data_IF_580802484627
#
_entry.id   IF_580802484627
#
_cell.length_a   1.000
_cell.length_b   1.000
_cell.length_c   1.000
_cell.angle_alpha   90.00
_cell.angle_beta   90.00
_cell.angle_gamma   90.00
#
_symmetry.space_group_name_H-M   'P 1'
#
loop_
_entity.id
_entity.type
_entity.pdbx_description
1 polymer ?
#
# COMPACT_ATOMS: atom_id res chain seq x y z
N UNK A 1 -11.25 -15.47 -5.80
CA UNK A 1 -9.66 -15.65 -5.87
C UNK A 1 -8.92 -15.34 -4.56
N UNK A 2 -9.09 -13.79 -4.36
CA UNK A 2 -8.67 -13.19 -2.90
C UNK A 2 -9.11 -13.89 -1.89
N UNK A 3 -10.51 -13.97 -1.37
CA UNK A 3 -10.95 -14.62 -0.20
C UNK A 3 -10.18 -16.07 0.39
N UNK A 4 -9.74 -16.58 -0.83
CA UNK A 4 -8.31 -17.46 -0.37
C UNK A 4 -7.45 -17.38 0.50
N UNK A 5 -6.76 -16.16 0.42
CA UNK A 5 -6.08 -15.46 1.29
C UNK A 5 -6.12 -14.39 2.44
N UNK A 6 -8.06 -14.97 3.03
CA UNK A 6 -7.99 -14.12 3.98
C UNK A 6 -8.95 -12.93 3.85
N UNK A 7 -9.70 -12.52 4.89
CA UNK A 7 -10.68 -11.40 4.81
C UNK A 7 -9.85 -9.87 4.67
N UNK A 8 -9.03 -9.95 4.89
CA UNK A 8 -7.88 -8.90 4.66
C UNK A 8 -7.63 -8.32 3.38
N UNK A 9 -7.46 -9.79 2.16
CA UNK A 9 -6.84 -10.06 1.04
C UNK A 9 -8.35 -9.62 0.37
N UNK A 10 -9.83 -10.41 0.60
CA UNK A 10 -10.98 -10.15 0.61
C UNK A 10 -11.49 -8.68 -0.08
N UNK A 11 -10.87 -8.24 0.99
CA UNK A 11 -11.36 -6.29 0.91
C UNK A 11 -10.70 -5.99 -0.06
N UNK A 12 -10.01 -6.01 -1.05
CA UNK A 12 -9.46 -5.58 -2.02
C UNK A 12 -9.98 -6.20 -3.13
N UNK A 13 -11.07 -6.89 -3.15
CA UNK A 13 -12.03 -7.70 -4.54
C UNK A 13 -12.77 -6.49 -5.34
N UNK A 14 -12.98 -5.60 -4.41
CA UNK A 14 -13.39 -4.16 -5.02
C UNK A 14 -12.46 -3.72 -5.99
N UNK A 15 -11.41 -3.91 -6.15
CA UNK A 15 -10.35 -3.03 -6.79
C UNK A 15 -10.23 -3.94 -8.56
N UNK A 16 -10.86 -5.46 -8.37
CA UNK A 16 -11.03 -6.40 -9.37
C UNK A 16 -12.36 -6.62 -9.98
N UNK A 17 -12.20 -6.66 -11.61
CA UNK A 17 -12.99 -7.28 -12.60
C UNK A 17 -12.37 -8.99 -12.62
N UNK A 18 -12.82 -9.94 -11.94
CA UNK A 18 -12.65 -10.96 -11.76
C UNK A 18 -10.75 -10.73 -12.04
N UNK A 19 -9.85 -11.57 -12.70
CA UNK A 19 -8.94 -11.44 -13.01
C UNK A 19 -8.14 -9.91 -13.16
N UNK A 20 -8.91 -9.14 -13.95
CA UNK A 20 -8.47 -7.91 -13.93
C UNK A 20 -8.41 -6.67 -13.01
N UNK A 21 -7.74 -5.56 -13.17
CA UNK A 21 -8.61 -4.88 -12.66
C UNK A 21 -9.14 -4.28 -13.12
N UNK A 22 -10.17 -3.32 -12.08
CA UNK A 22 -11.86 -2.97 -12.58
C UNK A 22 -11.29 -1.74 -13.87
N UNK A 23 -12.54 -1.91 -14.25
CA UNK A 23 -11.91 -1.07 -16.09
C UNK A 23 -11.72 0.66 -15.74
N UNK A 24 -12.23 0.91 -14.84
CA UNK A 24 -12.13 2.56 -14.65
C UNK A 24 -11.12 2.80 -13.70
N UNK A 25 -10.27 2.01 -12.92
CA UNK A 25 -8.84 1.97 -12.19
C UNK A 25 -7.66 1.62 -13.65
N UNK A 26 -8.25 0.54 -14.34
CA UNK A 26 -7.14 0.32 -15.40
C UNK A 26 -6.94 1.15 -16.25
N UNK A 27 -7.95 2.63 -16.70
CA UNK A 27 -8.10 3.43 -17.83
C UNK A 27 -7.60 4.48 -16.77
N UNK A 28 -7.34 4.70 -15.51
CA UNK A 28 -6.83 5.58 -15.02
C UNK A 28 -5.46 5.95 -15.01
N UNK A 29 -5.36 7.21 -15.72
CA UNK A 29 -4.07 8.01 -15.96
C UNK A 29 -3.26 8.01 -15.17
N UNK A 30 -3.82 8.57 -13.54
CA UNK A 30 -3.14 9.04 -12.63
C UNK A 30 -2.92 7.82 -11.51
N UNK A 31 -3.02 6.50 -11.84
CA UNK A 31 -3.26 5.23 -10.85
C UNK A 31 -2.17 4.43 -11.89
N UNK A 32 -2.80 4.40 -12.73
CA UNK A 32 -1.72 3.54 -13.86
C UNK A 32 -1.12 4.00 -15.09
N UNK A 33 -0.82 5.48 -15.02
CA UNK A 33 -0.31 5.84 -16.14
C UNK A 33 -0.64 5.61 -17.69
N UNK A 34 -2.03 5.24 -17.83
CA UNK A 34 -2.68 4.44 -19.02
C UNK A 34 -2.20 2.92 -19.50
N UNK A 35 -0.90 2.55 -18.53
CA UNK A 35 0.07 1.55 -18.74
C UNK A 35 -1.37 0.01 -18.33
N UNK A 36 -1.17 -0.77 -19.06
CA UNK A 36 -1.85 -2.48 -18.66
C UNK A 36 -1.27 -2.76 -17.25
N UNK A 37 -1.56 -2.77 -16.61
CA UNK A 37 -1.23 -3.93 -14.78
C UNK A 37 -1.21 -4.80 -15.02
N UNK A 38 0.01 -5.58 -15.21
CA UNK A 38 -0.16 -7.08 -15.29
C UNK A 38 -0.28 -8.07 -13.91
N UNK A 39 0.33 -7.40 -12.82
CA UNK A 39 0.99 -7.73 -11.45
C UNK A 39 0.06 -6.63 -10.02
N UNK A 40 -0.67 -7.46 -9.52
CA UNK A 40 -0.33 -6.17 -8.16
C UNK A 40 0.27 -7.06 -7.45
N UNK A 41 0.85 -5.95 -6.00
CA UNK A 41 1.05 -6.47 -4.65
C UNK A 41 0.31 -5.60 -3.74
N UNK A 42 -0.51 -6.59 -3.39
CA UNK A 42 -1.25 -6.02 -2.60
C UNK A 42 -0.77 -6.26 -0.70
N UNK A 43 -0.85 -5.06 -0.18
CA UNK A 43 -0.12 -5.13 1.36
C UNK A 43 -1.62 -5.02 2.13
N UNK A 44 -1.20 -6.84 2.74
CA UNK A 44 -2.17 -7.01 4.04
C UNK A 44 -1.81 -6.11 4.75
N UNK A 45 -0.66 -6.31 5.53
CA UNK A 45 -0.41 -5.52 6.86
C UNK A 45 1.48 -5.48 6.69
N UNK A 46 1.57 -4.58 7.35
CA UNK A 46 3.24 -3.83 7.62
C UNK A 46 3.44 -3.52 9.21
N UNK A 47 3.97 -4.21 9.74
CA UNK A 47 3.68 -3.55 11.00
C UNK A 47 5.72 -3.91 11.91
N UNK A 48 6.48 -2.44 12.18
CA UNK A 48 7.25 -2.22 12.81
C UNK A 48 7.21 -2.56 14.66
N UNK A 49 8.09 -3.41 15.46
CA UNK A 49 7.93 -3.22 17.13
C UNK A 49 7.35 -2.22 17.29
N UNK A 50 6.61 -2.11 18.70
CA UNK A 50 6.79 -0.60 19.10
C UNK A 50 7.94 0.12 19.79
N UNK A 51 8.39 -1.00 20.00
CA UNK A 51 10.02 -0.97 20.54
C UNK A 51 11.44 -0.42 20.12
N UNK A 52 10.80 -0.12 18.71
CA UNK A 52 11.66 0.75 17.66
C UNK A 52 10.62 1.87 17.66
N UNK A 53 12.24 3.15 17.28
CA UNK A 53 11.22 4.29 16.43
C UNK A 53 11.27 4.59 15.65
N UNK A 54 10.04 3.88 14.84
CA UNK A 54 9.90 3.63 14.09
C UNK A 54 9.64 4.50 13.00
N UNK A 55 9.48 5.85 12.87
CA UNK A 55 10.06 7.04 12.34
C UNK A 55 9.34 6.67 10.97
N UNK A 56 10.45 6.31 9.78
CA UNK A 56 9.47 6.37 8.60
C UNK A 56 9.65 4.36 8.14
N UNK A 57 10.68 3.83 8.97
CA UNK A 57 11.36 2.58 8.62
C UNK A 57 9.87 1.58 8.15
N UNK A 58 8.76 1.80 8.28
CA UNK A 58 7.76 1.04 8.08
C UNK A 58 7.63 0.90 6.16
N UNK A 59 7.51 2.41 6.35
CA UNK A 59 7.38 2.72 4.81
C UNK A 59 8.64 2.24 3.80
N UNK A 60 9.67 2.81 4.21
CA UNK A 60 11.39 2.25 3.64
C UNK A 60 11.06 0.54 3.49
N UNK A 61 10.68 0.50 4.47
CA UNK A 61 10.26 -1.56 4.68
C UNK A 61 9.45 -1.92 3.55
N UNK A 62 8.37 -1.29 3.40
CA UNK A 62 7.15 -1.41 2.24
C UNK A 62 7.61 -0.80 0.73
N UNK A 63 8.58 0.25 0.71
CA UNK A 63 8.77 0.28 -0.47
C UNK A 63 9.91 -0.10 -1.52
N UNK A 64 11.10 -0.75 -0.25
CA UNK A 64 11.73 -1.62 -0.97
C UNK A 64 11.20 -2.96 -1.09
N UNK A 65 10.30 -3.85 -0.29
CA UNK A 65 9.53 -4.71 -0.71
C UNK A 65 8.67 -4.84 -2.17
N UNK A 66 8.26 -3.67 -2.56
CA UNK A 66 7.24 -3.31 -3.60
C UNK A 66 8.55 -2.74 -5.14
N UNK A 67 9.42 -2.78 -5.01
CA UNK A 67 10.60 -2.56 -5.42
C UNK A 67 11.09 -3.85 -6.09
N UNK A 68 11.48 -4.81 -4.72
CA UNK A 68 11.85 -6.14 -5.44
C UNK A 68 11.05 -7.16 -5.89
N UNK A 69 9.94 -6.93 -5.82
CA UNK A 69 8.75 -8.12 -5.97
C UNK A 69 7.81 -7.26 -7.31
N UNK A 70 7.73 -6.23 -7.64
CA UNK A 70 6.97 -5.69 -8.53
C UNK A 70 7.66 -5.65 -10.17
N UNK A 71 6.95 -6.37 -10.81
CA UNK A 71 7.97 -5.54 -12.41
C UNK A 71 7.85 -4.04 -12.87
N UNK A 72 9.12 -3.59 -13.34
CA UNK A 72 9.19 -2.14 -13.21
C UNK A 72 8.20 -1.04 -14.17
N UNK A 73 7.53 -2.01 -15.02
CA UNK A 73 6.50 -1.13 -15.84
C UNK A 73 5.28 -1.15 -16.12
N UNK A 74 4.55 -2.79 -15.13
CA UNK A 74 3.36 -3.65 -15.70
C UNK A 74 2.73 -3.80 -13.84
N UNK A 75 3.65 -3.19 -12.74
CA UNK A 75 3.04 -3.66 -11.11
C UNK A 75 2.21 -2.06 -11.04
N UNK A 76 1.17 -2.82 -9.86
CA UNK A 76 0.15 -2.12 -8.94
C UNK A 76 0.56 -2.55 -7.41
N UNK A 77 1.03 -1.20 -7.14
CA UNK A 77 1.23 -1.54 -5.20
C UNK A 77 -0.30 -0.99 -4.86
N UNK A 78 -0.98 -1.76 -3.71
CA UNK A 78 -2.29 -1.92 -3.17
C UNK A 78 -2.33 -1.76 -1.61
N UNK A 79 -2.80 -0.99 -0.87
CA UNK A 79 -2.71 -0.56 0.62
C UNK A 79 -3.99 -0.43 1.06
N UNK A 80 -4.25 -0.71 1.97
CA UNK A 80 -5.98 -0.33 3.15
C UNK A 80 -5.25 1.23 3.61
N UNK A 81 -5.70 2.11 3.34
CA UNK A 81 -5.65 3.60 3.92
C UNK A 81 -6.09 3.30 5.56
N UNK A 82 -7.06 2.31 5.63
CA UNK A 82 -6.68 1.89 7.64
C UNK A 82 -5.73 1.11 7.74
N UNK A 83 -5.08 1.41 8.84
CA UNK A 83 -4.12 0.29 9.78
C UNK A 83 -5.30 -1.25 10.44
N UNK A 84 -4.14 -1.80 10.16
CA UNK A 84 -5.56 -3.03 10.09
C UNK A 84 -5.73 -3.05 11.80
N UNK A 85 -7.31 -3.76 12.48
CA UNK A 85 -8.36 -2.93 13.18
C UNK A 85 -7.62 -4.10 14.30
N UNK A 86 -7.23 -3.79 15.37
CA UNK A 86 -6.86 -4.55 16.39
C UNK A 86 -8.55 -5.30 17.15
N UNK A 87 -8.81 -6.41 16.14
CA UNK A 87 -10.12 -7.30 16.50
C UNK A 87 -10.39 -6.63 17.19
N UNK A 88 -12.13 -5.96 16.00
CA UNK A 88 -13.49 -6.04 16.27
C UNK A 88 -14.16 -6.11 15.05
N UNK A 89 -15.07 -6.51 15.05
CA UNK A 89 -16.21 -6.29 13.43
C UNK A 89 -16.31 -4.88 12.96
N UNK A 90 -16.46 -4.71 11.95
CA UNK A 90 -16.53 -3.35 11.29
C UNK A 90 -18.43 -3.20 10.82
N UNK A 91 -19.27 -2.32 11.09
CA UNK A 91 -20.27 -2.08 10.93
C UNK A 91 -20.28 -0.95 9.26
N UNK A 92 -20.87 -1.57 8.53
CA UNK A 92 -20.78 -0.83 7.22
C UNK A 92 -21.04 0.77 7.02
N UNK A 93 -20.19 1.65 6.42
CA UNK A 93 -20.19 2.91 6.14
C UNK A 93 -20.61 3.84 7.77
N UNK A 94 -18.88 4.17 8.12
CA UNK A 94 -19.12 4.87 9.18
C UNK A 94 -18.06 5.94 8.31
N UNK A 95 -18.16 7.10 8.96
CA UNK A 95 -17.42 8.40 8.55
C UNK A 95 -16.37 8.07 9.57
N UNK A 96 -15.37 7.89 8.74
CA UNK A 96 -13.58 7.64 9.27
C UNK A 96 -12.89 9.03 9.72
N UNK A 97 -12.55 9.27 10.87
CA UNK A 97 -11.60 10.14 11.04
C UNK A 97 -10.39 10.58 10.00
N UNK A 98 -9.91 11.48 9.65
CA UNK A 98 -8.52 11.54 8.81
C UNK A 98 -7.75 11.23 9.66
N UNK A 99 -7.49 11.06 10.99
CA UNK A 99 -6.38 10.51 11.78
C UNK A 99 -5.90 8.98 11.62
N UNK A 100 -6.65 8.25 11.25
CA UNK A 100 -7.15 6.87 11.10
C UNK A 100 -6.31 6.22 9.49
N UNK A 101 -6.17 7.25 8.76
CA UNK A 101 -5.88 7.62 7.46
C UNK A 101 -3.52 7.31 7.93
N UNK A 102 -3.91 5.60 7.34
CA UNK A 102 -2.14 5.83 7.83
C UNK A 102 -1.41 6.68 7.06
N UNK A 103 -0.02 7.48 7.77
CA UNK A 103 0.25 8.60 6.84
C UNK A 103 1.77 7.70 6.35
N UNK A 104 2.14 6.55 5.99
CA UNK A 104 3.25 5.81 5.54
C UNK A 104 2.70 5.93 4.03
N UNK A 105 1.67 5.66 3.84
CA UNK A 105 1.57 5.33 2.54
C UNK A 105 1.36 6.29 1.40
N UNK A 106 1.56 8.26 1.66
CA UNK A 106 1.81 8.77 0.84
C UNK A 106 3.17 8.91 0.64
N UNK A 107 4.26 8.52 1.26
CA UNK A 107 5.88 8.20 1.81
C UNK A 107 5.99 7.13 0.76
N UNK A 108 5.52 6.21 0.94
CA UNK A 108 5.28 5.08 -0.29
C UNK A 108 5.56 5.69 -2.07
N UNK A 109 4.81 6.73 -2.07
CA UNK A 109 4.64 7.12 -2.90
C UNK A 109 2.76 6.89 -3.74
N UNK A 110 2.17 6.68 -3.12
CA UNK A 110 0.72 6.23 -2.89
C UNK A 110 0.02 7.01 -2.92
N UNK A 111 -1.02 6.99 -3.82
CA UNK A 111 -2.36 7.78 -3.75
C UNK A 111 -3.00 7.21 -3.41
N UNK A 112 -4.64 8.40 -2.93
CA UNK A 112 -5.44 7.17 -2.71
C UNK A 112 -6.30 6.79 -4.27
N UNK A 113 -6.40 5.74 -4.21
CA UNK A 113 -7.13 5.76 -5.60
C UNK A 113 -8.45 6.21 -5.55
N UNK A 114 -8.38 6.55 -7.03
CA UNK A 114 -9.98 7.12 -7.41
C UNK A 114 -11.07 6.04 -7.53
N UNK A 115 -12.11 6.99 -6.54
CA UNK A 115 -13.20 5.81 -6.36
C UNK A 115 -13.17 5.11 -5.48
N UNK A 116 -11.96 4.96 -5.02
CA UNK A 116 -12.15 3.59 -3.81
C UNK A 116 -10.84 4.52 -2.36
N UNK A 117 -11.57 5.39 -2.03
CA UNK A 117 -10.84 6.11 -0.56
C UNK A 117 -10.65 5.48 0.35
N UNK A 118 -10.71 3.74 0.57
CA UNK A 118 -10.47 2.94 1.44
C UNK A 118 -8.99 2.73 1.02
N UNK A 119 -8.35 2.77 0.03
CA UNK A 119 -7.65 2.10 -0.83
C UNK A 119 -6.14 3.45 -1.12
N UNK A 120 -5.15 3.14 -0.80
CA UNK A 120 -3.93 3.83 -1.60
C UNK A 120 -3.11 2.86 -2.55
N UNK A 121 -2.91 3.40 -3.65
CA UNK A 121 -2.54 2.96 -4.78
C UNK A 121 -1.42 3.44 -5.52
N UNK A 122 -0.60 2.66 -6.33
CA UNK A 122 0.20 3.04 -7.53
C UNK A 122 1.00 2.35 -8.40
N UNK A 123 1.13 3.03 -9.87
CA UNK A 123 1.59 2.04 -10.58
C UNK A 123 3.16 2.12 -10.88
N UNK A 124 3.88 0.66 -11.02
CA UNK A 124 5.40 1.33 -11.07
C UNK A 124 5.77 1.82 -12.80
N UNK A 125 4.97 2.33 -13.36
CA UNK A 125 4.84 2.84 -14.49
C UNK A 125 5.66 4.36 -14.51
N UNK A 126 5.41 5.05 -13.76
CA UNK A 126 6.14 6.36 -13.52
C UNK A 126 7.09 6.24 -12.09
N UNK A 127 8.10 7.12 -12.05
CA UNK A 127 8.93 7.34 -10.91
C UNK A 127 8.57 7.70 -9.49
N UNK A 128 7.15 7.79 -9.52
CA UNK A 128 6.73 7.80 -7.99
C UNK A 128 7.25 6.86 -6.43
N UNK A 129 6.63 5.59 -7.16
CA UNK A 129 7.27 4.73 -6.48
C UNK A 129 9.28 4.65 -5.95
N UNK A 130 9.41 4.60 -7.20
CA UNK A 130 11.25 4.61 -7.05
C UNK A 130 11.62 6.15 -6.37
N UNK A 131 10.89 7.45 -6.65
CA UNK A 131 11.58 8.52 -5.73
C UNK A 131 11.43 8.38 -4.47
N UNK A 132 9.85 7.99 -4.28
CA UNK A 132 9.43 7.71 -2.56
C UNK A 132 10.60 7.10 -2.05
N UNK A 133 10.72 5.86 -2.77
CA UNK A 133 11.96 4.73 -1.96
C UNK A 133 13.00 5.47 -2.14
N UNK A 134 13.65 6.48 -2.78
CA UNK A 134 14.94 7.44 -3.05
C UNK A 134 14.60 8.17 -1.47
N UNK A 135 13.85 8.75 -1.52
CA UNK A 135 13.59 9.91 -0.23
C UNK A 135 13.97 9.02 1.00
N UNK A 136 13.15 7.92 1.07
CA UNK A 136 13.08 7.06 2.11
C UNK A 136 14.99 6.68 2.24
N UNK A 137 15.56 6.30 2.19
CA UNK A 137 17.04 5.66 1.80
C UNK A 137 17.41 6.23 2.62
N UNK A 138 17.18 7.72 3.44
CA UNK A 138 18.08 7.90 4.82
C UNK A 138 17.87 6.67 6.07
N UNK A 139 16.60 5.69 5.85
CA UNK A 139 16.38 4.87 6.90
C UNK A 139 17.59 3.80 6.77
N UNK A 140 18.10 3.71 5.97
CA UNK A 140 19.08 3.01 5.57
C UNK A 140 20.54 3.00 6.25
N UNK A 141 20.57 4.24 6.43
CA UNK A 141 21.92 4.53 7.32
C UNK A 141 21.53 5.08 8.67
N UNK A 142 20.01 4.41 9.16
CA UNK A 142 20.03 5.05 10.84
C UNK A 142 20.43 3.75 11.47
N UNK A 143 21.00 4.00 12.49
CA UNK A 143 21.32 3.25 14.12
C UNK A 143 19.65 3.34 14.72
N UNK A 144 19.40 2.05 14.40
CA UNK A 144 18.16 2.07 15.39
C UNK A 144 18.63 1.02 16.93
N UNK A 145 17.80 1.45 17.65
CA UNK A 145 18.61 0.63 18.66
C UNK A 145 17.29 0.19 19.53
N UNK A 146 17.66 -1.34 19.53
CA UNK A 146 16.74 -2.52 19.35
C UNK A 146 16.88 -2.95 21.41
N UNK A 147 15.69 -2.50 21.42
CA UNK A 147 15.69 -2.77 23.30
C UNK A 147 15.89 -4.50 23.28
N UNK A 148 16.63 -5.17 23.92
CA UNK A 148 16.55 -6.67 24.70
C UNK A 148 15.70 -6.52 25.69
N UNK A 149 14.90 -7.57 25.56
CA UNK A 149 13.94 -7.11 26.63
C UNK A 149 13.93 -9.37 27.33
#
# INVERSE_FOLDING_TARGET
MLALYGDQAEAFSELFDGEWLAPDLDENDTLTAGMPISVALLVLDATVDDTVEAGDLRAWAVSQVAYTMLPTTAGLLAMSSFAPPASEGRPARRLVSTDRVDPDWPRVGCISIPGHPQFFGQATAYTYLDDARASLDICREQTIRVPVV
#
